data_IF_055108413703
#
_entry.id   IF_055108413703
#
_cell.length_a   1.000
_cell.length_b   1.000
_cell.length_c   1.000
_cell.angle_alpha   90.00
_cell.angle_beta   90.00
_cell.angle_gamma   90.00
#
_symmetry.space_group_name_H-M   'P 1'
#
loop_
_entity.id
_entity.type
_entity.pdbx_description
1 polymer ?
#
# COMPACT_ATOMS: atom_id res chain seq x y z
N UNK A 1 5.87 7.71 -2.35
CA UNK A 1 5.26 6.87 -1.64
C UNK A 1 4.24 5.72 -2.53
N UNK A 2 3.91 4.78 -2.27
CA UNK A 2 2.76 3.73 -3.35
C UNK A 2 1.79 3.74 -2.10
N UNK A 3 0.82 3.99 -2.92
CA UNK A 3 -0.26 3.84 -2.38
C UNK A 3 -1.15 2.98 -3.19
N UNK A 4 -2.44 1.61 -2.20
CA UNK A 4 -3.22 0.70 -2.94
C UNK A 4 -4.32 0.95 -2.04
N UNK A 5 -5.43 0.79 -2.77
CA UNK A 5 -6.84 0.45 -2.48
C UNK A 5 -6.77 -0.57 -2.84
N UNK A 6 -8.42 -0.79 -1.29
CA UNK A 6 -8.83 -2.41 -1.32
C UNK A 6 -10.14 -2.33 -1.04
N UNK A 7 -11.26 -2.51 -2.12
CA UNK A 7 -12.46 -2.06 -1.41
C UNK A 7 -13.57 -3.48 -1.10
N UNK A 8 -12.75 -3.88 -0.17
CA UNK A 8 -13.63 -4.92 1.19
C UNK A 8 -13.94 -4.58 2.19
N UNK A 9 -14.83 -4.85 2.44
CA UNK A 9 -16.12 -4.92 3.61
C UNK A 9 -15.93 -5.69 4.87
N UNK A 10 -16.45 -5.06 5.99
CA UNK A 10 -16.95 -6.31 7.19
C UNK A 10 -15.39 -6.37 7.81
N UNK A 11 -15.70 -7.47 8.80
CA UNK A 11 -14.25 -7.99 9.71
C UNK A 11 -13.08 -8.27 8.92
N UNK A 12 -11.83 -7.85 8.88
CA UNK A 12 -10.73 -7.75 8.49
C UNK A 12 -9.75 -8.73 9.36
N UNK A 13 -9.14 -9.60 8.85
CA UNK A 13 -8.08 -10.58 9.80
C UNK A 13 -6.81 -10.86 9.04
N UNK A 14 -5.49 -10.23 9.40
CA UNK A 14 -4.54 -10.42 8.51
C UNK A 14 -3.43 -10.16 9.30
N UNK A 15 -2.02 -10.36 8.91
CA UNK A 15 -0.89 -10.02 9.66
C UNK A 15 0.22 -10.13 8.52
N UNK A 16 0.84 -9.17 8.58
CA UNK A 16 2.70 -8.72 8.01
C UNK A 16 2.72 -10.27 7.20
N UNK A 17 2.76 -11.30 7.68
CA UNK A 17 3.69 -12.56 7.34
C UNK A 17 2.59 -13.93 7.16
N UNK A 18 1.03 -13.49 6.91
CA UNK A 18 0.52 -14.51 6.82
C UNK A 18 0.03 -14.02 4.87
N UNK A 19 0.22 -15.42 4.33
CA UNK A 19 -0.13 -15.51 2.84
C UNK A 19 -1.81 -14.97 2.27
N UNK A 20 -2.50 -15.46 3.24
CA UNK A 20 -4.00 -15.43 3.23
C UNK A 20 -4.60 -14.71 4.07
N UNK A 21 -5.21 -13.86 3.92
CA UNK A 21 -6.79 -12.87 4.67
C UNK A 21 -8.08 -13.31 4.84
N UNK A 22 -8.29 -13.20 6.16
CA UNK A 22 -10.11 -13.75 6.09
C UNK A 22 -10.63 -12.76 6.11
N UNK A 23 -11.86 -12.34 5.62
CA UNK A 23 -12.95 -11.29 5.71
C UNK A 23 -14.07 -11.79 6.05
N UNK A 24 -14.56 -11.31 7.02
CA UNK A 24 -15.81 -12.03 7.58
C UNK A 24 -17.12 -11.11 7.42
N UNK A 25 -18.04 -11.46 6.36
CA UNK A 25 -19.39 -10.91 6.16
C UNK A 25 -20.67 -12.04 6.65
N UNK A 26 -21.52 -10.99 7.02
CA UNK A 26 -22.78 -11.75 7.22
C UNK A 26 -22.57 -13.48 7.80
N UNK A 27 -21.03 -13.15 8.59
CA UNK A 27 -21.13 -14.51 9.41
C UNK A 27 -20.45 -15.56 8.86
N UNK A 28 -20.12 -15.22 7.06
CA UNK A 28 -19.38 -15.82 6.30
C UNK A 28 -18.24 -15.71 6.45
N UNK A 29 -17.02 -16.42 6.17
CA UNK A 29 -15.03 -16.44 6.27
C UNK A 29 -15.34 -16.59 4.49
N UNK A 30 -14.27 -15.10 4.00
CA UNK A 30 -14.21 -15.35 3.06
C UNK A 30 -12.33 -15.23 3.11
N UNK A 31 -11.44 -16.09 2.15
CA UNK A 31 -10.04 -16.20 2.16
C UNK A 31 -9.81 -15.23 0.87
N UNK A 32 -8.68 -14.03 0.89
CA UNK A 32 -7.90 -13.66 -0.19
C UNK A 32 -6.57 -13.46 -0.49
N UNK A 33 -5.73 -12.97 -1.24
CA UNK A 33 -4.50 -12.79 -1.07
C UNK A 33 -3.87 -11.93 0.05
N UNK A 34 -3.20 -12.19 1.07
CA UNK A 34 -2.52 -10.56 1.52
C UNK A 34 -2.06 -9.37 0.76
N UNK A 35 -2.89 -8.44 0.85
CA UNK A 35 -2.53 -7.14 -0.23
C UNK A 35 -0.85 -6.19 -0.17
N UNK A 36 -0.49 -6.87 1.29
CA UNK A 36 1.13 -6.36 1.42
C UNK A 36 2.04 -6.95 0.60
N UNK A 37 1.44 -8.29 0.06
CA UNK A 37 2.75 -9.30 -1.24
C UNK A 37 2.80 -8.42 -1.93
N UNK A 38 2.07 -8.00 -2.92
CA UNK A 38 1.99 -7.17 -3.91
C UNK A 38 2.63 -6.14 -3.87
N UNK A 39 2.45 -5.20 -2.73
CA UNK A 39 2.93 -3.58 -2.61
C UNK A 39 3.80 -3.82 -2.40
N UNK A 40 4.39 -5.30 -1.51
CA UNK A 40 6.50 -5.36 -1.70
C UNK A 40 6.93 -5.23 -2.43
N UNK A 41 6.55 -6.40 -3.16
CA UNK A 41 6.69 -6.30 -4.64
C UNK A 41 7.29 -5.13 -5.78
N UNK A 42 5.81 -4.31 -5.67
CA UNK A 42 6.47 -3.05 -5.92
C UNK A 42 7.59 -2.03 -5.51
N UNK A 43 7.46 -1.98 -4.21
CA UNK A 43 8.54 -1.38 -3.51
C UNK A 43 9.88 -1.84 -3.68
N UNK A 44 10.41 -3.31 -4.02
CA UNK A 44 11.45 -3.94 -4.20
C UNK A 44 11.67 -3.38 -5.94
N UNK A 45 10.81 -3.30 -6.94
CA UNK A 45 11.24 -2.86 -7.82
C UNK A 45 11.52 -1.54 -8.26
N UNK A 46 10.92 -0.35 -7.50
CA UNK A 46 11.62 0.64 -6.86
C UNK A 46 13.01 0.48 -6.36
N UNK A 47 12.81 0.07 -5.56
CA UNK A 47 14.05 0.09 -4.73
C UNK A 47 15.46 -0.39 -5.55
N UNK A 48 15.03 -1.19 -6.16
CA UNK A 48 16.28 -1.78 -7.67
C UNK A 48 16.26 -0.41 -8.73
N UNK A 49 15.69 0.51 -8.39
CA UNK A 49 16.01 1.79 -9.34
C UNK A 49 16.64 3.18 -7.89
N UNK A 50 16.17 3.08 -6.87
CA UNK A 50 16.77 4.18 -6.28
C UNK A 50 16.97 3.58 -4.81
N UNK A 51 17.83 3.21 -4.77
CA UNK A 51 18.46 2.36 -3.62
C UNK A 51 18.98 2.70 -2.43
N UNK A 52 18.54 4.09 -2.04
CA UNK A 52 19.56 5.09 -1.14
C UNK A 52 17.97 5.97 -0.84
N UNK A 53 17.27 5.71 -0.90
CA UNK A 53 15.79 6.55 -0.91
C UNK A 53 14.40 5.15 0.21
N UNK A 54 14.18 6.26 0.98
CA UNK A 54 13.06 4.91 1.59
C UNK A 54 11.85 5.44 0.85
N UNK A 55 11.35 4.20 0.26
CA UNK A 55 10.32 4.07 -0.15
C UNK A 55 8.85 3.43 0.66
N UNK A 56 7.89 4.08 1.29
CA UNK A 56 7.05 3.88 1.69
C UNK A 56 5.82 3.51 1.06
N UNK A 57 4.98 2.02 1.78
CA UNK A 57 4.18 1.96 1.06
C UNK A 57 3.09 1.50 1.84
N UNK A 58 2.07 1.40 1.49
CA UNK A 58 0.50 1.36 2.19
C UNK A 58 -0.78 0.79 2.23
N UNK A 59 -1.54 0.42 2.31
CA UNK A 59 -2.29 -0.14 1.58
C UNK A 59 -3.99 0.51 2.54
N UNK A 60 -5.17 0.75 1.64
CA UNK A 60 -6.20 1.25 2.66
C UNK A 60 -7.39 0.68 2.11
N UNK A 61 -7.54 0.01 3.43
CA UNK A 61 -9.60 -0.45 2.87
C UNK A 61 -10.50 0.51 2.38
N UNK A 62 -11.01 0.35 1.40
CA UNK A 62 -12.04 1.76 1.30
C UNK A 62 -13.29 1.54 0.94
N UNK A 63 -14.00 0.19 1.73
CA UNK A 63 -14.96 0.06 1.80
C UNK A 63 -14.75 -0.24 3.43
N UNK A 64 -16.24 -0.37 3.74
CA UNK A 64 -16.76 -0.62 5.18
C UNK A 64 -16.56 -1.74 6.00
N UNK A 65 -15.22 -1.17 6.16
CA UNK A 65 -14.53 -2.67 7.59
C UNK A 65 -13.76 -1.81 8.44
N UNK A 66 -13.50 -2.76 9.16
CA UNK A 66 -12.63 -2.70 10.57
C UNK A 66 -11.44 -3.92 10.45
N UNK A 67 -10.83 -4.01 11.86
CA UNK A 67 -9.54 -5.01 11.87
C UNK A 67 -10.12 -4.72 13.37
N UNK A 68 -11.18 -5.92 13.80
CA UNK A 68 -11.19 -6.44 15.19
C UNK A 68 -9.98 -6.60 16.17
N UNK A 69 -9.05 -7.70 15.77
CA UNK A 69 -7.81 -7.72 15.79
C UNK A 69 -6.57 -7.16 15.87
N UNK A 70 -6.81 -5.71 15.35
CA UNK A 70 -5.88 -4.84 15.05
C UNK A 70 -5.51 -5.08 13.38
N UNK A 71 -4.51 -4.27 12.73
CA UNK A 71 -3.97 -4.14 11.24
C UNK A 71 -3.04 -3.79 11.59
N UNK A 72 -2.10 -3.78 10.58
CA UNK A 72 -0.50 -3.66 10.29
C UNK A 72 -0.41 -2.21 10.54
N UNK A 73 1.10 -1.93 10.49
CA UNK A 73 1.35 -0.31 10.36
C UNK A 73 0.85 0.06 9.23
N UNK A 74 1.01 -0.56 7.91
CA UNK A 74 0.91 0.06 6.71
C UNK A 74 -0.39 -0.28 6.33
N UNK A 75 -1.36 -0.76 6.70
CA UNK A 75 -2.46 -0.90 6.49
C UNK A 75 -3.66 0.32 7.22
N UNK A 76 -4.78 1.04 6.31
CA UNK A 76 -5.41 2.02 6.70
C UNK A 76 -6.87 1.46 6.43
N UNK A 77 -8.20 2.01 7.50
CA UNK A 77 -9.25 1.85 6.62
C UNK A 77 -9.44 3.43 6.57
N UNK A 78 -10.56 3.87 5.94
CA UNK A 78 -10.82 5.20 5.73
C UNK A 78 -11.05 6.35 6.81
N UNK A 79 -11.69 5.63 7.57
CA UNK A 79 -11.61 6.75 8.77
C UNK A 79 -10.42 6.87 10.02
N UNK A 80 -9.13 6.01 9.46
CA UNK A 80 -8.15 5.90 10.33
C UNK A 80 -6.85 6.66 9.30
N UNK A 81 -7.27 6.64 7.77
CA UNK A 81 -5.93 7.20 7.07
C UNK A 81 -5.19 8.27 7.57
N UNK A 82 -5.91 9.47 8.11
CA UNK A 82 -5.24 10.40 8.47
C UNK A 82 -4.07 10.63 9.09
N UNK A 83 -4.85 9.59 10.22
CA UNK A 83 -3.83 9.39 11.72
C UNK A 83 -3.11 8.75 11.20
N UNK A 84 -3.09 7.34 10.45
CA UNK A 84 -2.13 6.47 10.45
C UNK A 84 -0.97 7.58 9.73
N UNK A 85 -1.22 8.38 8.72
CA UNK A 85 -0.17 8.69 7.08
C UNK A 85 0.84 10.03 8.20
N UNK A 86 0.15 10.30 9.62
CA UNK A 86 0.75 11.26 10.05
C UNK A 86 2.26 10.42 10.22
N UNK A 87 2.62 9.67 11.15
CA UNK A 87 3.84 8.52 11.06
C UNK A 87 4.84 8.58 9.85
N UNK A 88 4.09 8.86 8.77
CA UNK A 88 4.91 9.31 7.72
C UNK A 88 5.19 10.23 6.88
N UNK A 89 4.09 11.16 7.65
CA UNK A 89 4.40 12.93 7.46
C UNK A 89 5.67 13.18 7.86
N UNK A 90 5.65 13.34 9.02
CA UNK A 90 6.29 13.62 10.46
C UNK A 90 7.83 12.88 9.92
N UNK A 91 7.96 12.12 9.12
CA UNK A 91 9.70 11.57 8.86
C UNK A 91 10.51 12.73 8.44
N UNK A 92 11.75 12.33 8.78
CA UNK A 92 12.78 13.40 8.03
C UNK A 92 12.50 13.66 6.53
N UNK A 93 12.72 14.90 5.93
CA UNK A 93 12.48 14.82 4.65
C UNK A 93 14.13 14.69 4.54
N UNK A 94 14.20 14.59 3.31
CA UNK A 94 15.34 14.29 2.39
C UNK A 94 15.70 15.82 1.80
N UNK A 95 16.84 16.25 1.51
CA UNK A 95 17.48 17.29 0.86
C UNK A 95 16.47 17.61 -0.60
N UNK A 96 16.07 18.44 -1.28
CA UNK A 96 15.69 19.03 -2.25
C UNK A 96 16.30 18.43 -3.78
N UNK A 97 17.48 18.38 -3.82
CA UNK A 97 18.12 18.06 -5.10
C UNK A 97 18.44 16.50 -5.03
N UNK A 98 18.01 15.85 -3.87
CA UNK A 98 18.42 13.92 -3.44
C UNK A 98 17.13 13.69 -4.28
N UNK A 99 15.89 14.32 -4.03
CA UNK A 99 14.58 13.93 -3.94
C UNK A 99 14.63 14.04 -5.17
N UNK A 100 14.83 15.50 -5.99
CA UNK A 100 14.29 15.48 -7.44
C UNK A 100 15.37 14.67 -9.02
N UNK A 101 16.58 14.40 -8.06
CA UNK A 101 17.34 13.76 -8.96
C UNK A 101 16.77 12.30 -9.40
N UNK A 102 16.23 11.93 -8.11
CA UNK A 102 15.85 10.60 -8.19
C UNK A 102 14.14 10.40 -8.62
N UNK A 103 14.06 11.78 -8.07
CA UNK A 103 12.26 11.42 -9.18
C UNK A 103 12.50 11.57 -10.84
N UNK A 104 13.97 11.91 -11.15
CA UNK A 104 13.72 12.03 -12.99
C UNK A 104 14.44 10.46 -13.12
N UNK A 105 14.81 9.89 -12.12
CA UNK A 105 15.49 7.94 -12.53
C UNK A 105 14.03 7.46 -12.68
N UNK A 106 12.94 7.92 -11.39
CA UNK A 106 11.79 6.71 -11.69
C UNK A 106 10.97 7.05 -13.29
N UNK A 107 11.34 8.90 -13.29
CA UNK A 107 10.01 8.94 -14.58
C UNK A 107 10.99 8.33 -15.94
N UNK A 108 12.19 8.35 -15.72
CA UNK A 108 13.07 7.77 -16.90
C UNK A 108 12.91 5.97 -17.08
N UNK A 109 12.60 5.79 -16.36
CA UNK A 109 12.07 3.86 -16.25
C UNK A 109 11.13 4.00 -16.19
N UNK A 110 9.89 4.26 -15.98
CA UNK A 110 8.41 4.59 -16.12
C UNK A 110 8.13 4.15 -17.77
N UNK A 111 7.49 2.97 -17.89
CA UNK A 111 6.77 2.90 -19.25
C UNK A 111 5.34 2.81 -18.82
N UNK A 112 4.64 3.95 -19.40
CA UNK A 112 3.21 4.48 -19.05
C UNK A 112 2.68 3.22 -20.01
N UNK A 113 2.46 2.22 -19.70
CA UNK A 113 1.28 1.09 -20.09
C UNK A 113 -0.02 1.87 -20.21
N UNK A 114 -0.10 2.89 -21.46
CA UNK A 114 -1.51 3.37 -21.69
C UNK A 114 -2.23 2.26 -22.31
N UNK A 115 -2.56 1.19 -22.48
CA UNK A 115 -2.66 0.18 -22.98
C UNK A 115 -3.76 -0.75 -22.04
N UNK A 116 -3.67 -0.36 -20.42
CA UNK A 116 -4.74 -0.82 -19.19
C UNK A 116 -5.95 -0.25 -19.10
N UNK A 117 -6.05 1.06 -19.66
CA UNK A 117 -7.62 2.15 -19.56
C UNK A 117 -8.29 1.03 -21.22
N UNK A 118 -8.54 0.00 -21.52
CA UNK A 118 -9.23 -0.02 -22.29
C UNK A 118 -9.58 -1.89 -22.37
N UNK A 119 -10.20 -2.10 -21.30
CA UNK A 119 -10.97 -3.51 -21.21
C UNK A 119 -12.41 -3.26 -20.35
N UNK A 120 -13.49 -3.47 -21.39
CA UNK A 120 -15.28 -3.66 -21.27
C UNK A 120 -15.51 -3.44 -19.82
#
# INVERSE_FOLDING_TARGET
MILRDYPISGHLFGAEKIEQWTQIVDGRSYKFTNPLHHLEHARQAIRSLIPKMPVFCHVVFTADSNFPKGKPASVSVLHSFEQDMQRLFNSPKLPSESREKMWDVIKQNVRIDAQSLVRE
#
